data_IF_569088173537
#
_entry.id   IF_569088173537
#
_cell.length_a   1.000
_cell.length_b   1.000
_cell.length_c   1.000
_cell.angle_alpha   90.00
_cell.angle_beta   90.00
_cell.angle_gamma   90.00
#
_symmetry.space_group_name_H-M   'P 1'
#
loop_
_entity.id
_entity.type
_entity.pdbx_description
1 polymer ?
#
# COMPACT_ATOMS: atom_id res chain seq x y z
N UNK A 1 -29.00 32.56 -7.71
CA UNK A 1 -30.48 31.88 -7.41
C UNK A 1 -29.98 30.35 -6.44
N UNK A 2 -30.51 30.14 -5.18
CA UNK A 2 -30.19 29.74 -4.07
C UNK A 2 -31.70 28.59 -4.23
N UNK A 3 -31.29 27.15 -4.73
CA UNK A 3 -32.47 25.85 -4.30
C UNK A 3 -32.13 25.82 -2.63
N UNK A 4 -33.47 26.90 -2.03
CA UNK A 4 -33.83 26.08 -0.55
C UNK A 4 -34.49 25.02 -0.52
N UNK A 5 -34.15 23.93 -0.14
CA UNK A 5 -35.18 22.64 0.61
C UNK A 5 -34.33 21.75 0.93
N UNK A 6 -33.80 22.32 2.22
CA UNK A 6 -33.32 21.10 3.41
C UNK A 6 -34.89 20.67 4.29
N UNK A 7 -35.27 19.76 3.75
CA UNK A 7 -36.45 19.18 4.62
C UNK A 7 -35.66 18.45 5.86
N UNK A 8 -36.16 18.84 7.09
CA UNK A 8 -35.37 18.28 8.39
C UNK A 8 -36.93 17.72 8.88
N UNK A 9 -36.56 16.24 8.32
CA UNK A 9 -37.20 15.25 9.13
C UNK A 9 -36.25 14.71 10.00
N UNK A 10 -36.85 15.06 11.38
CA UNK A 10 -36.61 14.57 13.07
C UNK A 10 -36.73 13.13 12.76
N UNK A 11 -36.71 12.39 12.20
CA UNK A 11 -36.93 10.60 12.33
C UNK A 11 -36.06 10.08 13.91
N UNK A 12 -36.97 10.02 15.19
CA UNK A 12 -36.14 9.73 16.09
C UNK A 12 -35.70 7.96 16.46
N UNK A 13 -35.74 7.64 15.54
CA UNK A 13 -35.24 6.14 15.31
C UNK A 13 -34.57 5.48 14.47
N UNK A 14 -34.16 4.43 14.49
CA UNK A 14 -33.32 3.36 13.31
C UNK A 14 -34.42 3.63 11.97
N UNK A 15 -33.74 3.74 10.89
CA UNK A 15 -34.38 3.25 9.62
C UNK A 15 -35.05 2.04 10.06
N UNK A 16 -36.42 2.10 9.39
CA UNK A 16 -37.01 0.99 9.41
C UNK A 16 -36.97 -0.10 7.84
N UNK A 17 -36.71 0.73 6.97
CA UNK A 17 -36.70 0.25 5.59
C UNK A 17 -35.97 0.68 4.89
N UNK A 18 -35.14 -0.07 3.62
CA UNK A 18 -33.98 -0.09 2.51
C UNK A 18 -34.41 1.58 2.12
N UNK A 19 -34.92 1.88 1.82
CA UNK A 19 -35.57 3.49 1.01
C UNK A 19 -35.42 4.40 1.86
N UNK A 20 -36.16 4.43 3.65
CA UNK A 20 -35.47 5.23 5.01
C UNK A 20 -33.81 5.44 4.96
N UNK A 21 -33.26 4.15 4.92
CA UNK A 21 -32.07 4.33 5.34
C UNK A 21 -31.14 5.41 3.87
N UNK A 22 -31.39 4.70 2.70
CA UNK A 22 -30.95 5.41 1.24
C UNK A 22 -31.20 7.19 1.51
N UNK A 23 -32.60 7.22 1.89
CA UNK A 23 -32.75 8.43 1.93
C UNK A 23 -31.85 9.57 2.91
N UNK A 24 -31.70 8.78 4.26
CA UNK A 24 -30.95 9.04 5.27
C UNK A 24 -29.70 9.47 5.01
N UNK A 25 -29.07 8.47 4.31
CA UNK A 25 -27.50 8.18 3.83
C UNK A 25 -27.50 8.89 2.48
N UNK A 26 -28.25 9.73 1.83
CA UNK A 26 -28.05 10.03 0.60
C UNK A 26 -27.68 9.31 -0.73
N UNK A 27 -28.14 7.86 -0.69
CA UNK A 27 -27.83 7.46 -1.52
C UNK A 27 -28.79 7.05 -2.28
N UNK A 28 -28.55 7.08 -3.64
CA UNK A 28 -29.03 7.09 -5.39
C UNK A 28 -30.37 5.52 -4.99
N UNK A 29 -31.34 5.97 -5.45
CA UNK A 29 -32.26 4.65 -5.54
C UNK A 29 -32.60 3.85 -7.03
N UNK A 30 -32.35 2.74 -7.17
CA UNK A 30 -32.72 2.16 -8.55
C UNK A 30 -31.72 1.93 -9.75
N UNK A 31 -31.74 1.82 -10.70
CA UNK A 31 -31.11 1.57 -11.48
C UNK A 31 -29.96 2.47 -12.27
N UNK A 32 -30.52 3.60 -11.66
CA UNK A 32 -29.27 4.84 -12.33
C UNK A 32 -28.28 5.42 -10.96
N UNK A 33 -28.43 4.21 -10.20
CA UNK A 33 -27.41 5.09 -9.37
C UNK A 33 -25.77 5.71 -9.69
N UNK A 34 -25.22 6.89 -9.42
CA UNK A 34 -24.18 7.64 -9.63
C UNK A 34 -23.13 7.53 -8.75
N UNK A 35 -21.35 7.60 -9.70
CA UNK A 35 -20.88 7.79 -8.13
C UNK A 35 -20.93 8.96 -7.66
N UNK A 36 -21.23 8.49 -5.75
CA UNK A 36 -21.30 9.37 -4.98
C UNK A 36 -19.75 10.34 -4.51
N UNK A 37 -18.64 10.32 -5.29
CA UNK A 37 -17.29 11.00 -5.16
C UNK A 37 -17.29 12.53 -5.75
N UNK A 38 -16.78 13.13 -5.58
CA UNK A 38 -16.61 14.76 -5.86
C UNK A 38 -15.42 14.26 -6.64
N UNK A 39 -15.40 15.20 -7.58
CA UNK A 39 -13.80 15.28 -8.50
C UNK A 39 -13.15 16.15 -8.54
N UNK A 40 -12.15 16.22 -7.97
CA UNK A 40 -11.06 16.73 -7.23
C UNK A 40 -10.56 17.92 -8.18
N UNK A 41 -10.37 17.42 -9.51
CA UNK A 41 -9.59 18.51 -10.56
C UNK A 41 -10.20 18.72 -11.72
N UNK A 42 -10.15 19.55 -12.94
CA UNK A 42 -10.51 20.05 -13.77
C UNK A 42 -11.47 20.68 -13.89
N UNK A 43 -12.67 20.74 -15.09
CA UNK A 43 -13.61 21.35 -15.56
C UNK A 43 -14.69 20.99 -14.34
N UNK A 44 -14.48 20.25 -13.69
CA UNK A 44 -15.99 19.48 -12.89
C UNK A 44 -15.66 19.13 -11.25
N UNK A 45 -14.42 19.91 -10.90
CA UNK A 45 -13.68 19.88 -9.42
C UNK A 45 -15.00 20.48 -8.59
N UNK A 46 -14.94 19.83 -7.39
CA UNK A 46 -16.36 19.93 -6.81
C UNK A 46 -17.65 19.47 -6.89
N UNK A 47 -17.60 18.72 -8.51
CA UNK A 47 -19.41 18.22 -8.70
C UNK A 47 -18.95 16.82 -8.28
N UNK A 48 -20.81 16.14 -8.05
CA UNK A 48 -20.50 14.80 -8.02
C UNK A 48 -20.00 14.24 -9.37
N UNK A 49 -19.28 13.00 -9.38
CA UNK A 49 -19.07 12.08 -10.23
C UNK A 49 -20.27 11.76 -11.26
N UNK A 50 -20.33 11.56 -12.45
CA UNK A 50 -21.48 11.85 -13.71
C UNK A 50 -21.07 9.73 -13.99
N UNK A 51 -20.61 9.17 -13.53
CA UNK A 51 -20.34 7.72 -14.26
C UNK A 51 -21.10 7.18 -13.35
N UNK A 52 -21.92 6.00 -13.85
CA UNK A 52 -22.98 4.96 -13.34
C UNK A 52 -22.12 3.61 -12.06
N UNK A 53 -22.50 3.63 -11.48
CA UNK A 53 -22.33 2.29 -10.80
C UNK A 53 -23.29 1.20 -11.56
N UNK A 54 -22.29 -0.16 -11.19
CA UNK A 54 -22.66 -1.43 -12.38
C UNK A 54 -23.61 -1.78 -11.78
N UNK A 55 -24.77 -2.45 -12.40
CA UNK A 55 -25.98 -3.44 -12.07
C UNK A 55 -25.79 -4.24 -10.78
N UNK A 56 -24.34 -4.92 -10.90
CA UNK A 56 -23.93 -5.91 -9.86
C UNK A 56 -23.90 -5.56 -8.76
N UNK A 57 -22.81 -3.77 -8.67
CA UNK A 57 -22.60 -3.50 -7.29
C UNK A 57 -24.47 -2.43 -6.62
N UNK A 58 -25.10 -2.32 -7.57
CA UNK A 58 -26.15 -1.88 -7.44
C UNK A 58 -27.34 -2.89 -6.50
N UNK A 59 -27.20 -3.40 -7.04
CA UNK A 59 -27.76 -4.92 -6.58
C UNK A 59 -26.99 -5.15 -5.38
N UNK A 60 -25.90 -5.34 -5.36
CA UNK A 60 -25.17 -5.98 -3.93
C UNK A 60 -25.66 -4.39 -2.75
N UNK A 61 -25.57 -3.35 -3.36
CA UNK A 61 -26.11 -2.43 -2.08
C UNK A 61 -27.69 -2.15 -1.89
N UNK A 62 -28.47 -3.35 -2.55
CA UNK A 62 -29.58 -3.31 -2.50
C UNK A 62 -29.40 -4.17 -1.40
N UNK A 63 -28.82 -4.94 -1.28
CA UNK A 63 -29.32 -6.59 -0.07
C UNK A 63 -28.18 -6.02 0.98
N UNK A 64 -27.49 -5.46 0.99
CA UNK A 64 -26.74 -4.48 2.37
C UNK A 64 -27.27 -3.14 2.66
N UNK A 65 -28.14 -2.99 2.20
CA UNK A 65 -29.55 -2.06 2.60
C UNK A 65 -30.25 -2.61 3.63
N UNK A 66 -30.86 -3.71 3.18
CA UNK A 66 -32.02 -4.50 3.88
C UNK A 66 -31.35 -4.96 5.18
N UNK A 67 -30.21 -5.65 5.15
CA UNK A 67 -29.14 -6.13 6.20
C UNK A 67 -28.43 -4.90 7.46
N UNK A 68 -28.39 -3.79 6.23
CA UNK A 68 -28.25 -2.63 7.82
C UNK A 68 -29.44 -2.58 8.25
N UNK A 69 -30.36 -2.24 7.59
CA UNK A 69 -32.08 -2.06 8.73
C UNK A 69 -32.13 -2.94 9.39
N UNK A 70 -32.19 -4.34 9.44
CA UNK A 70 -32.18 -5.62 9.86
C UNK A 70 -31.09 -5.54 11.45
N UNK A 71 -30.09 -4.86 11.42
CA UNK A 71 -28.89 -4.66 12.42
C UNK A 71 -29.20 -3.61 13.08
N UNK A 72 -29.82 -2.80 13.10
CA UNK A 72 -30.52 -1.53 14.05
C UNK A 72 -29.63 -0.91 14.67
N UNK A 73 -28.41 -0.54 14.20
CA UNK A 73 -27.58 0.44 14.73
C UNK A 73 -26.70 0.45 14.20
N UNK A 74 -25.85 1.49 14.13
CA UNK A 74 -24.43 2.03 13.72
C UNK A 74 -23.23 0.85 13.98
N UNK A 75 -23.02 0.61 15.18
CA UNK A 75 -22.03 -0.26 15.44
C UNK A 75 -22.08 -1.41 15.01
N UNK A 76 -23.37 -2.29 14.67
CA UNK A 76 -23.84 -3.25 14.34
C UNK A 76 -23.20 -3.70 12.85
N UNK A 77 -23.82 -2.58 12.10
CA UNK A 77 -24.18 -2.38 11.10
C UNK A 77 -22.31 -1.97 10.29
N UNK A 78 -21.28 -0.96 10.96
CA UNK A 78 -20.09 -0.57 10.53
C UNK A 78 -19.41 -1.39 9.22
N UNK A 79 -18.94 -2.57 9.07
CA UNK A 79 -18.77 -3.56 8.52
C UNK A 79 -19.28 -3.49 7.12
N UNK A 80 -20.66 -3.56 7.03
CA UNK A 80 -21.73 -3.63 5.86
C UNK A 80 -21.99 -2.14 5.53
N UNK A 81 -21.84 -1.04 6.40
CA UNK A 81 -21.52 0.76 5.51
C UNK A 81 -20.29 0.77 4.89
N UNK A 82 -19.60 -0.03 5.62
CA UNK A 82 -18.03 0.34 5.05
C UNK A 82 -17.57 -0.54 3.65
N UNK A 83 -18.34 -1.70 3.23
CA UNK A 83 -18.84 -2.09 1.86
C UNK A 83 -19.70 -1.46 0.85
N UNK A 84 -20.87 -1.31 1.93
CA UNK A 84 -21.61 0.07 0.80
C UNK A 84 -20.83 1.29 0.37
N UNK A 85 -20.44 1.37 1.19
CA UNK A 85 -19.13 3.46 0.96
C UNK A 85 -18.30 3.01 -0.01
N UNK A 86 -17.81 1.78 -0.17
CA UNK A 86 -16.51 1.56 -1.23
C UNK A 86 -17.58 1.13 -2.72
N UNK A 87 -18.61 0.37 -2.33
CA UNK A 87 -19.54 0.06 -3.47
C UNK A 87 -20.19 1.71 -4.31
N UNK A 88 -20.58 2.69 -3.57
CA UNK A 88 -21.45 4.07 -3.72
C UNK A 88 -20.20 4.80 -4.65
N UNK A 89 -18.95 4.05 -4.94
CA UNK A 89 -17.82 4.92 -5.53
C UNK A 89 -17.51 4.42 -6.97
N UNK A 90 -17.23 4.77 -7.54
CA UNK A 90 -16.42 4.14 -9.07
C UNK A 90 -14.97 3.64 -8.61
N UNK A 91 -14.57 2.44 -9.30
CA UNK A 91 -13.78 1.71 -8.75
C UNK A 91 -12.57 2.47 -8.73
N UNK A 92 -12.68 3.50 -10.42
CA UNK A 92 -11.52 3.93 -10.90
C UNK A 92 -10.93 5.54 -10.61
N UNK A 93 -11.52 5.92 -9.92
CA UNK A 93 -11.40 7.46 -9.72
C UNK A 93 -11.59 8.22 -7.73
N UNK A 94 -12.89 7.03 -7.65
CA UNK A 94 -13.16 8.00 -6.23
C UNK A 94 -13.20 6.76 -5.02
N UNK A 95 -12.73 5.84 -4.68
CA UNK A 95 -12.49 4.80 -4.10
C UNK A 95 -12.19 5.20 -2.72
N UNK A 96 -10.79 6.45 -2.51
CA UNK A 96 -10.59 6.67 -1.83
C UNK A 96 -11.40 7.29 -1.14
N UNK A 97 -12.36 8.00 -1.47
CA UNK A 97 -13.40 8.66 -0.56
C UNK A 97 -14.40 7.89 0.08
N UNK A 98 -14.46 6.61 -0.26
CA UNK A 98 -15.20 6.14 0.71
C UNK A 98 -15.03 6.04 2.57
N UNK A 99 -14.06 5.92 2.46
CA UNK A 99 -14.01 6.23 4.47
C UNK A 99 -14.11 7.54 4.63
N UNK A 100 -13.97 8.45 3.95
CA UNK A 100 -14.71 10.20 4.50
C UNK A 100 -16.37 9.61 4.26
N UNK A 101 -16.92 9.17 3.21
CA UNK A 101 -18.42 8.60 3.04
C UNK A 101 -19.03 7.98 4.38
N UNK A 102 -17.85 7.04 4.56
CA UNK A 102 -18.50 6.20 5.92
C UNK A 102 -18.47 7.31 7.29
N UNK A 103 -17.10 8.26 7.27
CA UNK A 103 -17.18 9.03 8.33
C UNK A 103 -18.56 9.98 8.50
N UNK A 104 -18.79 10.32 7.07
CA UNK A 104 -20.63 11.50 7.20
C UNK A 104 -21.69 10.35 7.59
N UNK A 105 -21.58 9.03 7.29
CA UNK A 105 -22.66 7.96 7.82
C UNK A 105 -22.02 8.00 9.37
N UNK A 106 -21.48 8.06 9.71
CA UNK A 106 -20.94 7.52 11.18
C UNK A 106 -21.98 8.99 11.86
N UNK A 107 -21.77 10.03 11.96
CA UNK A 107 -22.19 11.52 12.25
C UNK A 107 -23.59 11.24 12.28
N UNK A 108 -24.16 10.52 11.32
CA UNK A 108 -25.84 10.71 10.75
C UNK A 108 -26.18 9.73 11.67
N UNK A 109 -25.85 8.35 11.97
CA UNK A 109 -26.33 7.48 12.22
C UNK A 109 -26.04 6.89 13.82
N UNK A 110 -24.40 7.16 14.56
CA UNK A 110 -24.29 7.34 15.88
C UNK A 110 -25.14 7.60 16.64
N UNK A 111 -25.65 9.21 16.68
CA UNK A 111 -26.74 10.09 17.50
C UNK A 111 -28.30 8.82 18.02
N UNK A 112 -28.33 8.32 16.61
CA UNK A 112 -29.96 7.85 16.62
C UNK A 112 -29.33 6.12 17.76
N UNK A 113 -30.64 6.67 18.77
CA UNK A 113 -30.49 5.81 19.53
C UNK A 113 -31.67 4.54 19.27
N UNK A 114 -31.13 3.47 19.52
CA UNK A 114 -32.21 2.20 19.77
C UNK A 114 -33.10 2.63 20.23
N UNK A 115 -34.55 3.24 19.68
CA UNK A 115 -35.71 3.02 20.69
C UNK A 115 -35.85 1.50 20.63
N UNK A 116 -36.05 1.28 22.10
CA UNK A 116 -36.77 -0.61 22.20
C UNK A 116 -38.06 -0.67 22.44
N UNK A 117 -38.61 -0.96 21.33
CA UNK A 117 -40.29 -1.44 21.56
C UNK A 117 -40.08 -2.69 22.82
N UNK A 118 -40.65 -2.02 23.10
CA UNK A 118 -41.39 -3.08 24.53
C UNK A 118 -42.04 -3.82 23.23
N UNK A 119 -42.58 -5.13 24.06
CA UNK A 119 -43.51 -5.59 22.82
C UNK A 119 -44.22 -6.13 24.48
N UNK A 120 -45.30 -5.61 24.27
CA UNK A 120 -46.55 -5.94 25.40
C UNK A 120 -47.88 -7.24 25.01
N UNK A 121 -48.38 -8.23 25.60
CA UNK A 121 -49.58 -8.70 25.48
C UNK A 121 -49.36 -10.02 24.88
N UNK A 122 -49.25 -11.42 25.46
CA UNK A 122 -50.49 -11.64 26.28
C UNK A 122 -50.64 -13.14 24.64
N UNK A 123 -51.22 -14.54 25.21
CA UNK A 123 -51.19 -14.95 26.11
C UNK A 123 -51.14 -16.56 26.14
N UNK A 124 -51.14 -17.74 27.31
CA UNK A 124 -51.50 -18.35 27.26
C UNK A 124 -51.02 -20.16 28.41
N UNK A 125 -51.11 -20.20 28.97
CA UNK A 125 -51.46 -21.54 29.69
C UNK A 125 -49.68 -22.20 30.98
N UNK A 126 -49.93 -22.02 32.19
CA UNK A 126 -50.04 -23.56 32.69
C UNK A 126 -48.35 -23.51 33.68
N UNK A 127 -48.35 -23.51 35.15
CA UNK A 127 -48.19 -23.52 36.33
C UNK A 127 -46.75 -24.18 35.85
N UNK A 128 -46.06 -24.21 37.45
CA UNK A 128 -46.22 -24.49 38.86
C UNK A 128 -45.26 -24.23 39.17
N UNK A 129 -45.20 -23.58 40.70
CA UNK A 129 -44.32 -23.97 41.73
C UNK A 129 -42.26 -23.16 41.78
N UNK A 130 -42.20 -22.83 42.58
CA UNK A 130 -42.32 -22.03 44.15
C UNK A 130 -41.40 -21.04 44.68
N UNK A 131 -41.40 -20.26 45.05
CA UNK A 131 -40.94 -19.84 46.81
C UNK A 131 -39.37 -19.64 46.45
N UNK A 132 -38.86 -18.71 47.54
CA UNK A 132 -38.97 -17.37 48.18
C UNK A 132 -37.68 -17.04 48.59
N UNK A 133 -37.13 -15.79 48.33
CA UNK A 133 -36.83 -14.70 49.72
C UNK A 133 -35.82 -13.68 49.13
N UNK A 134 -35.95 -12.56 49.99
CA UNK A 134 -36.10 -11.04 50.23
C UNK A 134 -34.13 -10.97 49.88
N UNK A 135 -33.52 -9.76 49.63
CA UNK A 135 -33.49 -8.62 50.60
C UNK A 135 -33.19 -7.31 49.73
N UNK A 136 -33.33 -6.02 49.91
CA UNK A 136 -32.86 -5.21 49.77
C UNK A 136 -31.81 -4.03 50.85
N UNK A 137 -30.50 -3.50 50.20
CA UNK A 137 -31.02 -1.76 49.56
C UNK A 137 -29.93 -2.08 48.83
N UNK A 138 -29.15 -0.50 48.17
CA UNK A 138 -29.41 0.68 48.17
C UNK A 138 -28.84 1.74 46.75
N UNK A 139 -29.19 2.89 47.20
CA UNK A 139 -28.85 4.23 46.08
C UNK A 139 -27.52 4.78 46.36
N UNK A 140 -27.15 5.36 45.45
CA UNK A 140 -26.84 7.03 45.21
C UNK A 140 -26.65 7.40 43.94
N UNK A 141 -27.35 8.62 43.54
CA UNK A 141 -27.21 9.38 42.30
C UNK A 141 -26.74 10.97 42.54
N UNK A 142 -25.51 11.30 41.72
CA UNK A 142 -25.34 12.60 42.13
C UNK A 142 -25.22 12.96 40.54
N UNK A 143 -26.52 13.99 39.90
CA UNK A 143 -26.44 14.94 39.38
C UNK A 143 -26.04 16.34 39.67
N UNK A 144 -25.23 16.58 38.86
CA UNK A 144 -24.55 18.08 38.87
C UNK A 144 -24.94 18.62 37.06
N UNK A 145 -25.74 19.84 36.87
CA UNK A 145 -25.40 20.36 35.31
C UNK A 145 -24.89 21.78 35.85
N UNK A 146 -24.10 22.19 34.44
CA UNK A 146 -24.19 23.61 34.25
C UNK A 146 -24.56 24.13 33.01
N UNK A 147 -24.73 25.12 32.73
CA UNK A 147 -25.01 25.74 31.89
C UNK A 147 -23.88 26.58 30.55
N UNK A 148 -24.69 26.70 29.30
CA UNK A 148 -23.72 27.31 28.15
C UNK A 148 -24.30 28.70 28.58
N UNK A 149 -23.28 29.45 28.34
CA UNK A 149 -23.13 31.04 27.93
C UNK A 149 -22.55 31.21 26.73
N UNK A 150 -22.52 31.84 25.47
CA UNK A 150 -22.19 32.23 23.95
C UNK A 150 -21.66 33.46 24.81
N UNK A 151 -20.59 33.76 23.17
CA UNK A 151 -20.21 35.17 22.46
C UNK A 151 -20.17 34.97 21.54
N UNK A 152 -20.96 35.36 20.49
CA UNK A 152 -20.82 35.57 19.03
C UNK A 152 -19.82 37.07 18.91
N UNK A 153 -18.87 36.94 17.98
CA UNK A 153 -18.88 38.49 17.13
C UNK A 153 -18.22 38.02 16.14
N UNK A 154 -19.14 38.35 14.68
CA UNK A 154 -18.31 38.74 13.63
C UNK A 154 -17.06 39.37 13.06
N UNK A 155 -16.19 39.31 12.46
CA UNK A 155 -15.49 40.08 11.36
C UNK A 155 -15.31 39.06 9.71
N UNK A 156 -15.34 39.80 8.90
CA UNK A 156 -15.00 39.52 7.32
C UNK A 156 -14.29 40.22 7.23
N UNK A 157 -12.60 39.42 6.12
CA UNK A 157 -11.99 39.97 5.05
C UNK A 157 -11.10 38.76 4.43
N UNK A 158 -11.69 38.74 3.61
CA UNK A 158 -11.27 38.16 2.55
C UNK A 158 -9.47 38.82 1.60
N UNK A 159 -8.55 37.95 1.76
CA UNK A 159 -8.01 38.66 0.73
C UNK A 159 -7.37 37.63 -0.50
N UNK A 160 -6.87 37.76 -1.55
CA UNK A 160 -6.65 36.31 -2.42
C UNK A 160 -5.43 36.48 -2.26
N UNK A 161 -4.46 35.69 -2.94
CA UNK A 161 -3.53 35.47 -4.21
C UNK A 161 -2.94 34.57 -4.79
N UNK A 162 -2.63 34.66 -6.02
CA UNK A 162 -1.97 33.80 -6.65
C UNK A 162 -0.44 33.63 -6.59
N UNK A 163 0.31 33.00 -7.52
CA UNK A 163 1.81 33.33 -7.88
C UNK A 163 2.56 32.71 -7.51
N UNK A 164 3.71 31.41 -7.55
CA UNK A 164 4.42 31.55 -8.89
C UNK A 164 5.55 31.98 -9.01
N UNK A 165 6.61 31.52 -8.69
CA UNK A 165 7.97 31.17 -8.80
C UNK A 165 9.10 32.45 -9.22
N UNK A 166 9.87 32.87 -9.03
CA UNK A 166 11.25 33.08 -8.74
C UNK A 166 11.95 34.39 -9.61
N UNK A 167 13.01 34.82 -9.25
CA UNK A 167 13.81 34.62 -8.56
C UNK A 167 14.99 35.65 -7.80
N UNK A 168 16.28 35.20 -7.31
CA UNK A 168 16.89 36.38 -6.30
C UNK A 168 17.71 37.31 -7.42
N UNK A 169 18.06 38.35 -6.96
CA UNK A 169 19.60 39.00 -6.99
C UNK A 169 19.69 40.09 -5.69
N UNK A 170 21.34 39.74 -5.11
CA UNK A 170 21.62 41.66 -4.37
C UNK A 170 20.76 42.26 -2.98
N UNK A 171 22.11 42.12 -2.46
CA UNK A 171 22.40 43.20 -0.97
C UNK A 171 23.19 44.59 -1.67
N UNK A 172 23.29 45.47 -1.22
CA UNK A 172 23.89 45.81 0.38
C UNK A 172 22.87 46.86 1.02
N UNK A 173 23.05 47.27 2.20
CA UNK A 173 23.71 48.12 2.90
C UNK A 173 23.18 48.41 4.57
N UNK A 174 24.50 48.37 5.52
CA UNK A 174 23.96 48.98 7.13
C UNK A 174 24.10 50.49 7.04
N UNK A 175 23.45 51.08 8.31
CA UNK A 175 23.94 50.59 9.92
C UNK A 175 23.24 50.53 11.05
N UNK A 176 23.26 49.77 11.94
CA UNK A 176 24.15 49.75 13.33
C UNK A 176 24.05 51.02 14.32
N UNK A 177 23.03 50.42 15.39
CA UNK A 177 22.75 51.31 16.38
C UNK A 177 23.65 49.95 17.61
N UNK A 178 24.21 50.09 18.64
CA UNK A 178 24.67 49.33 19.72
C UNK A 178 24.09 49.97 21.06
N UNK A 179 23.81 48.47 21.54
CA UNK A 179 23.47 48.26 23.45
C UNK A 179 23.34 47.41 23.74
N UNK A 180 24.15 45.74 23.84
CA UNK A 180 24.58 45.59 24.88
C UNK A 180 23.51 44.68 25.76
N UNK A 181 24.53 43.66 26.66
CA UNK A 181 23.56 42.30 26.76
C UNK A 181 22.71 42.10 28.44
N UNK A 182 21.84 41.16 28.67
CA UNK A 182 21.89 40.25 29.84
C UNK A 182 21.45 38.86 29.45
N UNK A 183 22.29 38.54 30.15
CA UNK A 183 22.49 36.58 30.49
C UNK A 183 21.59 36.00 31.02
N UNK A 184 21.71 34.75 30.91
CA UNK A 184 19.80 33.93 31.07
C UNK A 184 19.50 33.50 32.00
N UNK A 185 17.79 33.64 32.22
CA UNK A 185 17.65 32.86 32.82
C UNK A 185 17.05 31.30 32.73
N UNK A 186 17.27 30.64 33.45
CA UNK A 186 17.62 29.07 32.66
C UNK A 186 16.42 28.30 32.70
N UNK A 187 15.46 28.72 31.59
CA UNK A 187 14.18 27.84 31.25
C UNK A 187 14.16 26.91 30.37
N UNK A 188 14.47 25.76 30.53
CA UNK A 188 14.39 24.18 30.00
C UNK A 188 13.41 24.60 28.99
N UNK A 189 13.05 25.07 28.10
CA UNK A 189 11.78 24.63 27.25
C UNK A 189 11.36 23.20 27.56
N UNK A 190 9.46 23.36 27.56
CA UNK A 190 8.85 21.97 27.51
C UNK A 190 9.11 21.03 26.61
N UNK A 191 10.11 19.64 26.95
CA UNK A 191 10.08 18.69 25.61
C UNK A 191 8.61 18.60 24.67
N UNK A 192 8.47 19.08 23.82
CA UNK A 192 7.42 18.84 22.60
C UNK A 192 7.89 17.55 22.30
N UNK A 193 7.08 16.95 22.96
CA UNK A 193 7.34 14.93 22.35
C UNK A 193 6.73 14.99 20.83
N UNK A 194 7.96 14.83 19.96
CA UNK A 194 7.77 14.99 18.44
C UNK A 194 6.96 13.84 18.27
N UNK A 195 5.81 13.95 17.49
CA UNK A 195 4.69 12.45 17.11
C UNK A 195 5.97 11.36 16.93
N UNK A 196 6.02 10.37 17.97
CA UNK A 196 7.04 9.46 17.02
C UNK A 196 6.50 8.06 16.44
N UNK A 197 6.80 7.66 15.40
CA UNK A 197 6.49 6.43 14.44
C UNK A 197 6.66 5.59 15.35
N UNK A 198 5.49 4.73 15.08
CA UNK A 198 5.29 3.27 16.70
C UNK A 198 5.05 2.74 15.99
N UNK A 199 5.96 1.20 15.88
CA UNK A 199 5.93 -0.15 15.24
C UNK A 199 5.66 -0.95 15.91
N UNK A 200 4.23 -1.85 15.15
CA UNK A 200 3.91 -3.22 16.19
C UNK A 200 4.23 -4.37 14.94
N UNK A 201 4.02 -5.44 15.73
CA UNK A 201 3.86 -6.26 14.73
C UNK A 201 2.63 -7.15 13.72
N UNK A 202 3.05 -6.77 12.66
CA UNK A 202 1.86 -7.20 11.54
C UNK A 202 0.73 -8.17 11.93
N UNK A 203 0.93 -9.04 12.63
CA UNK A 203 -0.23 -10.00 13.16
C UNK A 203 0.90 -11.41 14.05
N UNK A 204 0.24 -12.51 14.40
CA UNK A 204 1.18 -13.61 15.49
C UNK A 204 1.80 -14.01 13.92
N UNK A 205 3.23 -14.62 14.14
CA UNK A 205 4.10 -14.87 13.79
C UNK A 205 3.11 -16.60 13.05
N UNK A 206 4.01 -16.84 12.18
CA UNK A 206 3.58 -17.86 10.97
C UNK A 206 4.96 -18.55 10.46
N UNK A 207 4.65 -20.26 10.96
CA UNK A 207 5.62 -21.08 10.23
C UNK A 207 6.11 -20.92 8.99
N UNK A 208 7.42 -21.82 8.76
CA UNK A 208 8.07 -22.02 7.17
C UNK A 208 6.61 -22.03 6.28
N UNK A 209 6.09 -23.55 6.88
CA UNK A 209 5.18 -24.19 5.90
C UNK A 209 3.83 -23.27 5.57
N UNK A 210 3.46 -22.41 6.69
CA UNK A 210 1.98 -21.51 6.38
C UNK A 210 2.49 -20.53 5.47
N UNK A 211 3.22 -19.81 5.90
CA UNK A 211 3.92 -18.68 4.79
C UNK A 211 4.17 -19.16 3.27
N UNK A 212 5.26 -20.98 3.09
CA UNK A 212 4.83 -21.27 1.73
C UNK A 212 3.60 -21.87 1.16
N UNK A 213 2.64 -22.04 2.10
CA UNK A 213 1.42 -22.65 1.43
C UNK A 213 0.95 -21.47 1.08
N UNK A 214 0.96 -20.57 1.69
CA UNK A 214 0.03 -19.13 0.71
C UNK A 214 0.72 -18.39 0.12
N UNK A 215 1.63 -18.63 -0.11
CA UNK A 215 2.91 -18.03 -1.61
C UNK A 215 2.45 -19.18 -2.40
N UNK A 216 2.67 -20.22 -2.12
CA UNK A 216 1.81 -21.23 -3.43
C UNK A 216 0.62 -21.00 -3.63
N UNK A 217 -0.71 -20.79 -2.78
CA UNK A 217 -1.70 -20.42 -2.95
C UNK A 217 -1.65 -18.74 -4.42
N UNK A 218 -1.03 -18.44 -3.86
CA UNK A 218 -0.77 -16.50 -4.52
C UNK A 218 -0.58 -16.59 -6.08
N UNK A 219 0.79 -17.83 -6.11
CA UNK A 219 1.49 -18.39 -7.52
C UNK A 219 0.30 -18.55 -8.19
N UNK A 220 -0.01 -19.94 -7.81
CA UNK A 220 -1.16 -20.58 -8.58
C UNK A 220 -2.28 -19.84 -9.03
N UNK A 221 -2.66 -18.82 -8.34
CA UNK A 221 -3.95 -18.36 -8.64
C UNK A 221 -3.61 -17.59 -10.21
N UNK A 222 -5.03 -17.18 -11.23
CA UNK A 222 -4.89 -16.22 -12.08
C UNK A 222 -4.43 -15.01 -11.49
N UNK A 223 -3.80 -13.72 -12.16
CA UNK A 223 -3.51 -12.44 -12.44
C UNK A 223 -5.08 -11.90 -12.06
N UNK A 224 -5.23 -10.85 -10.90
CA UNK A 224 -6.25 -9.78 -11.05
C UNK A 224 -5.98 -8.73 -12.11
N UNK A 225 -7.53 -8.59 -12.71
CA UNK A 225 -7.17 -6.87 -13.13
C UNK A 225 -6.53 -6.43 -12.65
N UNK A 226 -6.26 -5.82 -11.72
CA UNK A 226 -5.29 -4.97 -11.13
C UNK A 226 -3.58 -5.45 -11.16
N UNK A 227 -3.63 -6.38 -11.22
CA UNK A 227 -2.18 -7.07 -11.56
C UNK A 227 -1.71 -7.18 -13.37
N UNK A 228 -2.61 -7.73 -13.94
CA UNK A 228 -2.75 -7.64 -15.24
C UNK A 228 -1.89 -6.70 -16.09
N UNK A 229 -1.82 -5.83 -16.08
CA UNK A 229 -1.49 -4.25 -16.78
C UNK A 229 -1.28 -3.48 -15.80
N UNK A 230 0.62 -4.13 -15.11
CA UNK A 230 0.28 -3.24 -13.99
C UNK A 230 2.08 -3.21 -13.77
N UNK A 231 2.92 -2.53 -14.79
CA UNK A 231 4.29 -2.12 -15.11
C UNK A 231 4.84 -1.23 -14.87
N UNK A 232 5.90 -1.19 -13.38
CA UNK A 232 6.27 -0.15 -13.06
C UNK A 232 7.75 -0.96 -12.06
N UNK A 233 7.76 -0.32 -10.99
CA UNK A 233 8.88 -0.80 -9.75
C UNK A 233 8.34 -0.87 -8.56
N UNK A 234 9.43 -2.44 -7.91
CA UNK A 234 9.05 -2.58 -6.75
C UNK A 234 10.17 -1.80 -6.18
N UNK A 235 10.17 -0.93 -5.05
CA UNK A 235 11.22 -0.09 -4.45
C UNK A 235 11.38 -0.59 -2.69
N UNK A 236 12.56 -0.06 -2.77
CA UNK A 236 12.73 -0.38 -1.25
C UNK A 236 13.27 0.99 -0.14
N UNK A 237 12.86 1.46 0.77
CA UNK A 237 13.76 2.55 1.37
C UNK A 237 13.75 2.29 3.57
N UNK A 238 14.71 2.93 3.75
CA UNK A 238 15.25 3.18 5.02
C UNK A 238 14.19 3.91 5.60
N UNK A 239 14.21 3.53 6.67
CA UNK A 239 13.00 4.69 8.00
C UNK A 239 14.69 5.23 8.72
N UNK A 240 14.36 6.66 8.33
CA UNK A 240 15.67 7.39 9.31
C UNK A 240 16.19 7.33 10.26
N UNK A 241 15.54 6.69 11.36
CA UNK A 241 15.28 6.66 13.26
C UNK A 241 16.08 5.46 13.22
N UNK A 242 15.85 4.72 12.20
CA UNK A 242 16.32 3.08 12.18
C UNK A 242 17.51 2.71 11.92
N UNK A 243 18.08 3.77 10.25
CA UNK A 243 19.38 3.36 9.57
C UNK A 243 20.29 2.25 10.56
N UNK A 244 20.70 2.94 11.40
CA UNK A 244 22.01 2.19 12.53
C UNK A 244 21.50 0.79 12.95
N UNK A 245 20.45 0.20 13.10
CA UNK A 245 20.14 -0.90 13.59
C UNK A 245 20.59 -1.83 12.81
N UNK A 246 20.95 -3.33 13.75
CA UNK A 246 20.95 -4.50 12.87
C UNK A 246 20.17 -5.03 11.97
N UNK A 247 18.82 -4.28 12.04
CA UNK A 247 17.58 -4.90 11.33
C UNK A 247 16.75 -3.49 11.53
N UNK A 248 16.81 -2.81 10.38
CA UNK A 248 16.02 -1.48 10.35
C UNK A 248 14.42 -1.69 9.64
N UNK A 249 13.69 -0.96 10.08
CA UNK A 249 12.57 -0.79 9.34
C UNK A 249 13.10 -0.22 8.25
N UNK A 250 12.27 -1.41 7.03
CA UNK A 250 12.32 -1.13 5.59
C UNK A 250 11.14 -0.79 5.44
N UNK A 251 10.42 0.02 4.18
CA UNK A 251 9.17 0.08 3.67
C UNK A 251 9.37 -0.51 2.22
N UNK A 252 8.99 -1.36 1.68
CA UNK A 252 8.63 -1.92 0.62
C UNK A 252 7.46 -1.69 0.03
N UNK A 253 7.22 -1.23 -1.01
CA UNK A 253 6.18 -0.85 -1.78
C UNK A 253 6.34 -0.76 -3.61
N UNK A 254 5.22 -0.37 -4.11
CA UNK A 254 5.19 -0.53 -5.51
C UNK A 254 5.09 1.06 -6.27
N UNK A 255 5.69 1.75 -7.53
CA UNK A 255 5.33 2.92 -7.74
C UNK A 255 5.71 2.56 -9.75
N UNK A 256 4.90 3.04 -10.58
CA UNK A 256 5.02 3.91 -12.18
C UNK A 256 6.22 4.99 -11.73
N UNK A 257 6.38 5.86 -10.62
CA UNK A 257 7.67 6.91 -10.99
C UNK A 257 7.85 6.66 -9.42
N UNK A 258 9.12 6.38 -8.83
CA UNK A 258 9.84 5.70 -7.47
C UNK A 258 9.77 7.49 -7.18
N UNK A 259 10.41 8.01 -7.56
CA UNK A 259 11.08 9.49 -7.25
C UNK A 259 9.68 10.53 -7.21
N UNK A 260 8.93 10.44 -7.49
CA UNK A 260 7.66 10.89 -7.27
C UNK A 260 7.01 10.37 -6.26
N UNK A 261 6.79 8.95 -5.77
CA UNK A 261 6.11 8.38 -4.63
C UNK A 261 7.50 8.59 -3.48
N UNK A 262 8.58 8.63 -3.35
CA UNK A 262 9.27 9.56 -2.60
C UNK A 262 9.17 11.00 -2.11
N UNK A 263 8.58 12.03 -2.73
CA UNK A 263 8.00 12.86 -2.64
C UNK A 263 6.89 13.13 -2.25
N UNK A 264 6.00 12.40 -2.79
CA UNK A 264 4.72 11.94 -1.77
C UNK A 264 4.67 11.53 -0.65
N UNK A 265 5.62 10.52 0.04
CA UNK A 265 5.99 9.88 0.89
C UNK A 265 6.28 11.36 1.99
N UNK A 266 7.60 11.70 1.51
CA UNK A 266 8.29 13.32 2.78
C UNK A 266 7.24 14.44 2.65
N UNK A 267 5.96 13.95 1.84
CA UNK A 267 5.13 15.60 1.77
C UNK A 267 3.69 15.09 2.79
N UNK A 268 3.35 13.56 2.19
CA UNK A 268 2.14 13.00 3.30
C UNK A 268 2.48 12.86 4.47
N UNK A 269 3.46 12.28 4.99
CA UNK A 269 3.59 11.40 5.90
C UNK A 269 5.12 12.31 6.69
N UNK A 270 5.56 12.90 6.06
CA UNK A 270 7.54 13.47 7.06
C UNK A 270 8.67 12.15 6.48
N UNK A 271 8.16 11.18 5.78
CA UNK A 271 9.52 10.26 5.67
C UNK A 271 10.57 10.59 4.96
N UNK A 272 11.70 10.98 5.03
CA UNK A 272 12.99 11.14 5.16
C UNK A 272 13.30 9.92 4.00
N UNK A 273 13.05 9.49 2.62
CA UNK A 273 13.22 8.27 2.38
C UNK A 273 14.53 8.11 1.98
N UNK A 274 15.42 7.40 2.28
CA UNK A 274 16.93 6.46 1.81
C UNK A 274 16.07 5.73 0.51
N UNK A 275 16.36 5.10 -0.29
CA UNK A 275 16.10 4.02 -0.97
C UNK A 275 17.39 3.57 -1.17
N UNK A 276 17.27 2.00 -0.80
CA UNK A 276 17.91 1.13 -0.92
C UNK A 276 18.61 0.51 -2.29
N UNK A 277 16.99 0.25 -3.42
CA UNK A 277 16.93 -0.67 -4.52
C UNK A 277 15.21 -0.41 -4.77
N UNK A 278 15.18 -0.60 -6.02
CA UNK A 278 14.09 -0.04 -6.78
C UNK A 278 14.68 -0.96 -8.43
N UNK A 279 13.34 -1.95 -8.63
CA UNK A 279 13.87 -3.18 -9.50
C UNK A 279 12.21 -3.03 -10.67
N UNK A 280 12.33 -2.99 -11.82
CA UNK A 280 11.30 -3.25 -12.78
C UNK A 280 10.83 -4.29 -12.56
N UNK A 281 9.38 -3.91 -12.91
CA UNK A 281 9.07 -5.57 -12.68
C UNK A 281 7.11 -5.35 -12.95
N UNK A 282 6.89 -6.15 -13.88
CA UNK A 282 5.79 -6.89 -14.51
C UNK A 282 5.15 -7.33 -13.83
N UNK A 283 3.42 -7.03 -13.88
CA UNK A 283 2.99 -7.19 -12.89
C UNK A 283 3.20 -7.15 -11.25
N UNK A 284 3.71 -5.75 -10.85
CA UNK A 284 4.33 -5.46 -9.87
C UNK A 284 3.46 -5.68 -8.44
N UNK A 285 1.97 -5.13 -8.77
CA UNK A 285 1.03 -5.50 -7.72
C UNK A 285 0.62 -7.13 -7.03
N UNK A 286 1.30 -8.13 -8.18
CA UNK A 286 1.33 -9.25 -7.56
C UNK A 286 2.60 -9.75 -7.04
N UNK A 287 3.67 -8.85 -7.36
CA UNK A 287 5.29 -9.37 -6.67
C UNK A 287 5.25 -8.60 -5.17
N UNK A 288 4.90 -7.29 -5.20
CA UNK A 288 4.76 -6.67 -3.84
C UNK A 288 3.81 -7.90 -2.56
N UNK A 289 2.83 -8.13 -3.30
CA UNK A 289 2.03 -9.22 -2.05
C UNK A 289 3.11 -10.36 -1.79
N UNK A 290 3.95 -10.78 -2.56
CA UNK A 290 4.60 -12.14 -2.87
C UNK A 290 5.88 -11.67 -1.85
N UNK A 291 6.40 -10.82 -2.37
CA UNK A 291 7.59 -10.28 -1.23
C UNK A 291 7.33 -9.65 0.51
N UNK A 292 5.57 -9.71 0.23
CA UNK A 292 5.15 -8.92 1.41
C UNK A 292 4.89 -10.34 2.21
N UNK A 293 4.17 -11.67 1.62
CA UNK A 293 3.87 -12.73 2.20
C UNK A 293 5.88 -13.37 2.61
N UNK A 294 6.51 -13.78 1.85
CA UNK A 294 7.63 -14.24 2.34
C UNK A 294 8.55 -13.68 3.62
N UNK A 295 8.73 -12.20 3.28
CA UNK A 295 8.82 -11.37 4.42
C UNK A 295 7.22 -11.06 5.70
N UNK A 296 6.33 -12.28 5.53
CA UNK A 296 5.42 -12.07 6.47
C UNK A 296 5.84 -12.11 8.23
N UNK A 297 7.04 -12.61 8.74
CA UNK A 297 7.51 -12.11 9.99
C UNK A 297 7.87 -11.13 10.42
N UNK A 298 8.54 -10.72 9.29
CA UNK A 298 9.79 -9.69 9.78
C UNK A 298 8.31 -8.26 9.06
N UNK A 299 7.46 -8.68 9.14
CA UNK A 299 6.02 -7.07 8.48
C UNK A 299 5.99 -6.82 9.87
N UNK A 300 6.04 -5.21 9.64
CA UNK A 300 5.33 -4.57 10.93
C UNK A 300 3.89 -3.92 10.37
N UNK A 301 3.44 -3.09 11.47
CA UNK A 301 2.13 -2.15 11.11
C UNK A 301 2.28 -0.82 11.98
N UNK A 302 2.99 0.09 11.47
CA UNK A 302 2.68 1.36 11.95
C UNK A 302 1.34 1.79 12.84
N UNK A 303 1.00 1.93 13.90
CA UNK A 303 -0.08 2.23 14.70
C UNK A 303 -0.65 2.83 14.55
N UNK A 304 -0.31 4.25 14.44
CA UNK A 304 -0.75 5.76 13.32
C UNK A 304 0.44 6.51 13.05
N UNK A 305 0.43 6.55 11.69
CA UNK A 305 1.31 7.44 11.24
C UNK A 305 0.84 8.70 12.05
N UNK A 306 2.11 9.51 12.34
CA UNK A 306 1.53 11.02 13.41
C UNK A 306 1.23 12.25 11.99
N UNK A 307 1.83 11.94 10.80
CA UNK A 307 1.16 13.12 9.79
C UNK A 307 -0.05 12.55 9.14
N UNK A 308 -0.22 11.47 8.70
CA UNK A 308 -1.02 11.28 7.95
C UNK A 308 -2.98 10.36 8.26
N UNK A 309 -2.31 10.24 9.58
CA UNK A 309 -3.50 9.58 10.77
C UNK A 309 -3.60 8.03 10.44
N UNK A 310 -2.74 7.52 9.26
CA UNK A 310 -2.82 5.96 8.69
C UNK A 310 -2.26 4.93 8.83
N UNK A 311 -2.69 4.11 9.35
CA UNK A 311 -1.79 2.85 9.82
C UNK A 311 -1.14 2.31 8.17
N UNK A 312 0.06 2.38 8.52
CA UNK A 312 0.99 1.83 7.54
C UNK A 312 1.34 0.54 7.75
N UNK A 313 1.01 -0.57 7.48
CA UNK A 313 1.28 -2.14 6.69
C UNK A 313 2.44 -2.47 6.28
N UNK A 314 2.83 -1.82 5.41
CA UNK A 314 3.81 -2.22 4.35
C UNK A 314 5.58 -1.89 4.82
N UNK A 315 5.83 -1.95 6.37
CA UNK A 315 6.79 -1.55 7.06
C UNK A 315 7.65 -3.53 7.21
N UNK A 316 9.31 -3.41 7.23
CA UNK A 316 9.72 -4.75 7.45
C UNK A 316 10.88 -4.44 8.46
N UNK A 317 10.68 -5.65 9.32
CA UNK A 317 12.20 -4.92 10.42
C UNK A 317 13.24 -5.91 9.57
N UNK A 318 13.98 -5.47 8.84
CA UNK A 318 15.13 -6.65 8.17
C UNK A 318 15.98 -6.24 7.50
N UNK A 319 17.40 -6.91 7.58
CA UNK A 319 18.41 -6.16 6.36
C UNK A 319 18.23 -6.12 5.46
N UNK A 320 18.68 -4.54 4.81
CA UNK A 320 18.60 -4.51 3.50
C UNK A 320 18.61 -5.25 2.76
N UNK A 321 20.04 -6.76 2.91
CA UNK A 321 20.17 -7.66 1.52
C UNK A 321 19.11 -8.26 1.83
N UNK A 322 18.50 -8.55 2.88
CA UNK A 322 17.63 -9.67 3.18
C UNK A 322 15.92 -9.00 2.16
N UNK A 323 15.68 -7.85 2.28
CA UNK A 323 14.72 -7.23 1.43
C UNK A 323 15.09 -7.20 0.18
N UNK A 324 16.63 -6.63 -0.36
CA UNK A 324 16.77 -6.69 -1.58
C UNK A 324 16.69 -7.76 -2.55
N UNK A 325 17.57 -8.92 -1.98
CA UNK A 325 17.31 -10.66 -2.48
C UNK A 325 15.75 -10.82 -2.93
N UNK A 326 15.12 -10.84 -1.95
CA UNK A 326 13.74 -11.25 -1.80
C UNK A 326 12.84 -10.37 -2.99
N UNK A 327 12.96 -9.04 -3.02
CA UNK A 327 12.75 -8.59 -4.11
C UNK A 327 12.96 -8.61 -5.22
N UNK A 328 14.60 -8.50 -5.64
CA UNK A 328 14.98 -9.30 -6.73
C UNK A 328 14.68 -10.55 -7.56
N UNK A 329 14.40 -12.00 -6.51
CA UNK A 329 13.96 -13.05 -6.90
C UNK A 329 12.54 -13.07 -7.06
N UNK A 330 11.86 -12.73 -6.90
CA UNK A 330 10.47 -12.77 -7.23
C UNK A 330 10.72 -11.95 -9.03
N UNK A 331 11.23 -10.28 -9.05
CA UNK A 331 11.35 -9.73 -10.08
C UNK A 331 11.95 -10.38 -10.87
N UNK A 332 12.90 -11.52 -10.67
CA UNK A 332 13.95 -12.15 -12.19
C UNK A 332 12.59 -13.22 -12.07
N UNK A 333 12.30 -14.14 -11.45
CA UNK A 333 10.97 -14.88 -11.61
C UNK A 333 10.09 -14.23 -12.18
N UNK A 334 9.35 -12.99 -12.61
CA UNK A 334 8.62 -12.22 -13.36
C UNK A 334 8.73 -12.05 -14.36
N UNK A 335 10.16 -12.03 -14.51
CA UNK A 335 10.56 -11.90 -16.30
C UNK A 335 10.64 -13.10 -17.15
N UNK A 336 10.33 -14.52 -16.53
CA UNK A 336 10.45 -15.72 -17.42
C UNK A 336 8.74 -15.69 -17.55
N UNK A 337 8.04 -14.38 -17.60
CA UNK A 337 7.04 -14.73 -17.67
C UNK A 337 6.08 -15.72 -17.45
N UNK A 338 5.53 -15.47 -16.30
CA UNK A 338 5.30 -16.98 -15.68
C UNK A 338 3.36 -17.42 -16.11
N UNK A 339 3.14 -16.42 -16.50
CA UNK A 339 1.92 -16.05 -16.59
C UNK A 339 1.33 -15.64 -18.18
N UNK A 340 0.51 -16.48 -18.92
CA UNK A 340 -0.57 -16.10 -20.08
C UNK A 340 -0.78 -14.51 -20.07
N UNK A 341 -1.16 -14.42 -21.10
CA UNK A 341 -2.41 -13.04 -21.86
C UNK A 341 -3.27 -12.77 -20.93
N UNK A 342 -4.09 -14.20 -20.57
CA UNK A 342 -5.61 -13.80 -19.89
C UNK A 342 -5.05 -14.41 -18.08
N UNK A 343 -3.57 -13.86 -18.03
CA UNK A 343 -3.07 -14.35 -16.17
C UNK A 343 -3.48 -15.22 -15.56
N UNK A 344 -3.14 -16.57 -16.38
CA UNK A 344 -3.15 -18.19 -15.83
C UNK A 344 -1.92 -18.16 -15.97
N UNK A 345 -1.38 -19.38 -14.57
CA UNK A 345 -0.12 -19.78 -14.79
C UNK A 345 0.46 -20.89 -15.86
N UNK A 346 1.36 -20.55 -16.66
CA UNK A 346 1.90 -21.75 -17.33
C UNK A 346 1.83 -23.04 -16.80
N UNK A 347 1.62 -24.11 -17.38
CA UNK A 347 1.41 -25.38 -16.70
C UNK A 347 2.98 -26.06 -16.37
N UNK A 348 4.01 -25.47 -17.17
CA UNK A 348 5.71 -25.50 -16.68
C UNK A 348 6.09 -25.57 -15.27
N UNK A 349 5.18 -24.06 -15.20
CA UNK A 349 5.82 -23.08 -13.57
C UNK A 349 4.41 -24.23 -13.00
N UNK A 350 3.31 -24.25 -13.18
CA UNK A 350 2.50 -24.72 -12.33
C UNK A 350 3.10 -26.45 -11.51
N UNK A 351 3.23 -27.19 -12.65
CA UNK A 351 3.72 -27.87 -12.45
C UNK A 351 5.56 -28.09 -11.33
N UNK A 352 5.99 -27.13 -11.79
CA UNK A 352 7.00 -27.11 -10.60
C UNK A 352 7.04 -26.01 -9.81
N UNK A 353 5.71 -25.05 -8.91
CA UNK A 353 5.19 -25.26 -7.96
C UNK A 353 4.95 -26.07 -7.06
N UNK A 354 4.00 -27.11 -7.82
CA UNK A 354 2.99 -27.88 -7.31
C UNK A 354 4.31 -29.36 -6.44
N UNK A 355 5.44 -29.60 -7.16
CA UNK A 355 6.60 -30.02 -6.83
C UNK A 355 7.62 -29.81 -5.88
N UNK A 356 6.99 -28.32 -5.25
CA UNK A 356 7.86 -27.67 -4.58
C UNK A 356 7.97 -28.46 -3.10
N UNK A 357 9.34 -28.67 -2.10
CA UNK A 357 8.53 -29.00 -0.90
C UNK A 357 8.62 -27.64 0.02
N UNK A 358 7.67 -27.73 0.42
CA UNK A 358 6.88 -26.12 1.05
C UNK A 358 7.57 -26.35 2.59
N UNK A 359 8.09 -27.64 3.11
CA UNK A 359 8.63 -27.57 4.38
C UNK A 359 9.91 -26.85 4.29
N UNK A 360 10.90 -26.63 3.25
CA UNK A 360 12.48 -26.00 3.15
C UNK A 360 12.00 -24.65 3.33
N UNK A 361 12.99 -23.88 3.82
CA UNK A 361 12.81 -22.44 3.44
C UNK A 361 13.31 -21.67 2.16
N UNK A 362 13.97 -22.30 1.81
CA UNK A 362 14.91 -21.86 0.53
C UNK A 362 14.00 -22.11 -0.64
N UNK A 363 12.95 -22.57 -0.97
CA UNK A 363 12.30 -23.42 -1.82
C UNK A 363 11.56 -22.71 -2.91
N UNK A 364 11.67 -21.21 -2.71
CA UNK A 364 11.71 -20.04 -3.60
C UNK A 364 12.36 -19.38 -4.33
N UNK A 365 14.03 -20.02 -4.07
CA UNK A 365 15.35 -19.37 -4.34
C UNK A 365 15.28 -20.32 -5.54
N UNK A 366 15.35 -21.89 -5.24
CA UNK A 366 15.27 -23.15 -6.14
C UNK A 366 14.07 -23.11 -7.22
N UNK A 367 13.04 -22.42 -7.15
CA UNK A 367 12.25 -21.97 -8.02
C UNK A 367 12.48 -21.32 -8.89
N UNK A 368 13.49 -20.20 -8.61
CA UNK A 368 13.82 -19.17 -9.34
C UNK A 368 15.22 -19.09 -10.36
N UNK A 369 16.02 -19.93 -9.92
CA UNK A 369 17.08 -20.15 -10.27
C UNK A 369 17.09 -21.36 -11.77
N UNK A 370 16.13 -21.79 -11.65
CA UNK A 370 15.88 -22.67 -12.72
C UNK A 370 15.24 -22.17 -14.27
N UNK A 371 16.67 -21.33 -14.78
CA UNK A 371 16.65 -21.72 -16.48
C UNK A 371 16.52 -22.83 -17.07
N UNK A 372 15.53 -22.79 -18.12
CA UNK A 372 15.38 -23.34 -18.68
C UNK A 372 16.14 -23.18 -19.83
N UNK A 373 17.54 -24.44 -20.47
CA UNK A 373 17.80 -24.07 -21.18
C UNK A 373 17.26 -24.81 -22.47
N UNK A 374 16.19 -25.23 -22.11
CA UNK A 374 15.19 -25.53 -23.52
C UNK A 374 14.81 -24.57 -25.00
N UNK A 375 15.86 -23.84 -24.74
CA UNK A 375 16.14 -22.77 -25.97
C UNK A 375 16.74 -24.14 -27.07
N UNK A 376 16.64 -24.76 -26.58
CA UNK A 376 16.88 -26.49 -28.16
C UNK A 376 15.75 -25.96 -29.11
N UNK A 377 16.13 -25.31 -30.32
CA UNK A 377 15.32 -25.28 -31.29
C UNK A 377 14.75 -26.95 -31.81
N UNK A 378 14.10 -27.10 -31.25
CA UNK A 378 12.93 -28.18 -31.80
C UNK A 378 11.92 -27.62 -32.77
N UNK A 379 13.09 -27.27 -33.95
CA UNK A 379 12.45 -26.80 -35.27
C UNK A 379 13.19 -27.90 -36.09
N UNK A 380 12.06 -28.57 -36.92
CA UNK A 380 11.76 -29.04 -38.02
C UNK A 380 13.18 -30.45 -38.40
N UNK A 381 13.38 -31.27 -37.62
CA UNK A 381 13.77 -32.34 -38.58
C UNK A 381 12.69 -33.04 -39.40
N UNK A 382 12.54 -32.50 -40.71
CA UNK A 382 12.21 -32.70 -41.66
C UNK A 382 13.18 -33.70 -42.36
N UNK A 383 12.90 -34.87 -42.97
CA UNK A 383 13.99 -35.54 -43.57
C UNK A 383 14.10 -35.10 -45.24
N UNK A 384 15.71 -35.17 -45.21
CA UNK A 384 15.72 -34.96 -46.40
C UNK A 384 16.00 -33.29 -47.69
N UNK A 385 17.28 -33.03 -47.28
CA UNK A 385 18.01 -33.23 -48.68
C UNK A 385 19.83 -33.10 -48.32
N UNK A 386 20.51 -34.06 -49.31
CA UNK A 386 21.54 -34.30 -49.57
C UNK A 386 22.54 -33.47 -50.09
N UNK A 387 23.40 -32.80 -49.22
CA UNK A 387 24.56 -32.19 -49.40
C UNK A 387 26.28 -32.48 -49.48
N UNK A 388 26.82 -32.78 -50.50
CA UNK A 388 27.28 -33.55 -50.02
C UNK A 388 29.35 -32.50 -49.65
N UNK A 389 29.92 -32.73 -48.75
CA UNK A 389 30.94 -31.84 -48.59
C UNK A 389 32.24 -32.58 -49.19
N UNK A 390 32.57 -32.80 -50.66
CA UNK A 390 33.62 -33.25 -51.51
C UNK A 390 35.04 -32.13 -50.58
N UNK A 391 35.66 -32.80 -49.82
CA UNK A 391 37.45 -32.31 -49.58
C UNK A 391 38.18 -31.99 -50.91
N UNK A 392 39.00 -31.13 -50.70
CA UNK A 392 40.15 -30.70 -51.59
C UNK A 392 40.13 -29.16 -51.39
N UNK A 393 41.72 -28.63 -51.27
CA UNK A 393 42.79 -29.26 -51.49
C UNK A 393 43.50 -28.16 -50.66
N UNK A 394 44.74 -27.94 -49.70
CA UNK A 394 46.26 -27.07 -49.77
C UNK A 394 46.90 -27.35 -50.80
N UNK A 395 48.11 -26.15 -51.53
CA UNK A 395 48.59 -25.93 -50.05
C UNK A 395 49.65 -24.31 -50.75
N UNK A 396 50.49 -23.81 -50.10
CA UNK A 396 51.57 -23.14 -49.67
C UNK A 396 51.74 -21.93 -51.04
N UNK A 397 52.37 -20.54 -50.68
CA UNK A 397 53.16 -19.50 -51.40
C UNK A 397 53.54 -18.32 -50.10
N UNK A 398 54.52 -18.07 -49.62
CA UNK A 398 55.81 -17.61 -49.56
C UNK A 398 55.87 -16.42 -50.18
N UNK A 399 56.79 -15.51 -49.20
CA UNK A 399 57.41 -14.26 -49.02
C UNK A 399 57.93 -13.22 -50.28
N UNK A 400 58.40 -12.43 -50.12
CA UNK A 400 58.96 -10.89 -50.21
C UNK A 400 57.87 -9.80 -50.62
N UNK A 401 58.19 -8.16 -50.71
CA UNK A 401 59.55 -7.94 -49.58
C UNK A 401 59.20 -6.23 -49.96
N UNK A 402 59.65 -5.52 -48.97
CA UNK A 402 60.03 -4.04 -49.28
C UNK A 402 59.10 -2.80 -49.21
N UNK A 403 59.71 -1.51 -48.50
CA UNK A 403 59.91 -0.17 -48.14
C UNK A 403 58.14 0.64 -47.39
N UNK A 404 58.14 1.53 -47.00
CA UNK A 404 59.27 2.13 -46.68
C UNK A 404 59.17 2.78 -44.94
N UNK A 405 60.24 3.35 -44.45
CA UNK A 405 60.42 3.91 -43.12
C UNK A 405 59.96 4.86 -41.94
N UNK A 406 59.81 4.79 -41.10
CA UNK A 406 60.30 6.20 -40.42
C UNK A 406 60.39 5.92 -38.92
N UNK A 407 61.89 5.77 -38.28
CA UNK A 407 62.28 5.77 -37.18
C UNK A 407 61.40 7.39 -36.51
N UNK A 408 61.50 7.01 -35.06
CA UNK A 408 62.87 7.64 -33.95
C UNK A 408 62.86 6.73 -32.59
N UNK A 409 63.87 7.25 -31.74
CA UNK A 409 64.32 6.75 -30.74
C UNK A 409 63.15 6.08 -29.93
N UNK A 410 63.37 4.89 -28.79
CA UNK A 410 64.71 4.28 -28.44
C UNK A 410 64.91 4.66 -26.61
N UNK A 411 64.04 3.80 -26.02
CA UNK A 411 65.18 3.73 -24.57
C UNK A 411 64.35 2.74 -23.30
N UNK A 412 65.03 1.17 -23.99
CA UNK A 412 65.12 -0.14 -22.54
C UNK A 412 64.58 0.76 -21.08
N UNK A 413 63.77 -0.34 -20.83
CA UNK A 413 63.71 -1.91 -20.03
C UNK A 413 65.29 -2.11 -19.16
N UNK A 414 65.01 -2.87 -18.29
CA UNK A 414 64.93 -4.05 -17.78
C UNK A 414 63.90 -4.21 -16.65
N UNK A 415 63.37 -5.71 -16.71
CA UNK A 415 62.54 -6.59 -15.64
C UNK A 415 64.00 -7.33 -15.02
N UNK A 416 63.71 -7.07 -13.78
CA UNK A 416 64.70 -8.76 -13.40
C UNK A 416 63.36 -9.67 -12.05
N UNK A 417 63.42 -10.87 -12.74
CA UNK A 417 62.76 -12.10 -11.30
C UNK A 417 63.43 -11.69 -9.89
N UNK A 418 62.30 -11.65 -8.77
CA UNK A 418 62.69 -13.27 -8.28
C UNK A 418 61.43 -13.71 -7.25
N UNK A 419 61.94 -15.06 -6.75
CA UNK A 419 60.94 -16.11 -6.57
C UNK A 419 60.23 -15.78 -5.07
N UNK A 420 59.29 -16.63 -5.25
CA UNK A 420 59.11 -17.49 -4.00
C UNK A 420 58.72 -16.93 -2.68
N UNK A 421 57.39 -17.12 -1.93
CA UNK A 421 57.29 -18.25 -0.68
C UNK A 421 57.85 -17.66 0.58
N UNK A 422 56.87 -17.74 1.29
CA UNK A 422 57.07 -18.62 3.03
C UNK A 422 56.75 -17.77 4.11
N UNK A 423 55.49 -18.08 4.94
CA UNK A 423 54.97 -18.42 6.06
C UNK A 423 54.69 -17.40 6.94
N UNK A 424 53.53 -17.41 7.54
CA UNK A 424 53.16 -16.99 9.03
C UNK A 424 54.50 -16.58 10.03
N UNK A 425 53.44 -15.75 10.90
CA UNK A 425 53.61 -15.66 12.11
C UNK A 425 54.33 -14.72 12.99
N UNK A 426 53.74 -14.48 14.43
CA UNK A 426 54.17 -13.72 15.28
C UNK A 426 54.54 -12.34 15.68
N UNK A 427 53.15 -11.54 15.73
CA UNK A 427 53.64 -10.72 16.88
C UNK A 427 52.18 -10.51 17.51
#
# INVERSE_FOLDING_TARGET
MIPTTATTTSKTGWPTTSSALRELLNIDNGNNMKCHGQCQSGKNTGKRCGIAISKINSKKIASLSDQIVDHGSFCASESLLSEMALLTMCPRFHRNQASGRLSLWETILKPIKKVAFKKEDEDDSLTTHKEDVSESLDADIVEVKHEVLSKNEKSISKITNHHTSQPIPSTPTKPFISSTPSTPSKQSPPKVSTPKHEFEDFGPAWTVIKINKDIRKLLLRPLLDTEKKSDGFIYAYLFPETYHDANPHIKIGYAHDVEKRMKDWKAQCGYNSKVICQFAAEHYVKVEKLVHRQLRNQRKREKECPTCHVSHQEWFKTKSTTASKNIMMWTSWMRQKPYDDDGHLEEKWRTRIEGLDLTDPSCWEMLTEGVFDDDEDESELSEGDSFAWSNKDEPEFSEDEVLDDLDNDVSEVPLIDDRCSGKESLR
#
